data_IF_414360891877
#
_entry.id   IF_414360891877
#
_cell.length_a   1.000
_cell.length_b   1.000
_cell.length_c   1.000
_cell.angle_alpha   90.00
_cell.angle_beta   90.00
_cell.angle_gamma   90.00
#
_symmetry.space_group_name_H-M   'P 1'
#
loop_
_entity.id
_entity.type
_entity.pdbx_description
1 polymer ?
#
# COMPACT_ATOMS: atom_id res chain seq x y z
N UNK A 1 3.02 -2.04 -21.27
CA UNK A 1 3.12 -1.43 -19.86
C UNK A 1 3.68 0.17 -20.11
N UNK A 2 3.14 0.41 -19.57
CA UNK A 2 3.59 2.18 -19.13
C UNK A 2 5.22 2.13 -19.02
N UNK A 3 6.47 2.79 -19.86
CA UNK A 3 7.70 2.71 -19.82
C UNK A 3 8.48 3.17 -19.12
N UNK A 4 7.56 4.57 -18.27
CA UNK A 4 7.89 5.39 -17.59
C UNK A 4 7.84 5.45 -16.15
N UNK A 5 8.96 6.34 -15.70
CA UNK A 5 8.41 6.53 -14.19
C UNK A 5 7.72 7.10 -13.73
N UNK A 6 6.72 6.35 -12.40
CA UNK A 6 5.83 6.43 -11.54
C UNK A 6 6.11 7.07 -10.40
N UNK A 7 5.93 8.40 -9.90
CA UNK A 7 5.74 8.84 -8.78
C UNK A 7 4.72 9.38 -8.47
N UNK A 8 4.10 8.86 -6.97
CA UNK A 8 2.65 8.87 -6.67
C UNK A 8 2.86 9.51 -4.77
N UNK A 9 2.37 10.02 -4.37
CA UNK A 9 2.19 10.03 -2.94
C UNK A 9 0.82 10.23 -2.21
N UNK A 10 0.53 10.08 -1.19
CA UNK A 10 -0.71 9.91 -0.25
C UNK A 10 -0.32 10.47 0.63
N UNK A 11 -1.28 11.55 1.50
CA UNK A 11 -1.53 12.04 2.77
C UNK A 11 -1.56 11.21 3.83
N UNK A 12 -1.08 11.16 5.39
CA UNK A 12 -1.23 10.67 6.50
C UNK A 12 -2.74 11.07 6.75
N UNK A 13 -3.39 10.39 7.83
CA UNK A 13 -4.34 10.70 8.17
C UNK A 13 -4.54 11.53 9.55
N UNK A 14 -5.15 12.43 10.52
CA UNK A 14 -5.25 12.61 11.81
C UNK A 14 -6.76 12.92 12.38
N UNK A 15 -6.90 12.34 13.57
CA UNK A 15 -8.46 12.24 14.14
C UNK A 15 -8.83 14.17 14.50
N UNK A 16 -9.37 14.56 14.30
CA UNK A 16 -9.73 16.17 14.99
C UNK A 16 -10.36 16.21 15.64
N UNK A 17 -11.66 15.63 15.71
CA UNK A 17 -12.32 15.06 16.78
C UNK A 17 -13.10 13.75 17.25
N UNK A 18 -13.65 13.28 18.11
CA UNK A 18 -14.11 12.43 18.56
C UNK A 18 -13.36 10.76 18.92
N UNK A 19 -11.89 10.75 19.22
CA UNK A 19 -10.81 10.04 19.33
C UNK A 19 -11.34 8.75 20.50
N UNK A 20 -11.79 9.12 20.84
CA UNK A 20 -12.21 8.28 22.02
C UNK A 20 -13.99 7.59 22.02
N UNK A 21 -14.81 8.82 21.44
CA UNK A 21 -16.17 8.78 21.52
C UNK A 21 -16.38 7.73 20.27
N UNK A 22 -15.83 7.94 18.98
CA UNK A 22 -16.18 6.75 17.73
C UNK A 22 -16.47 5.44 18.62
N UNK A 23 -15.55 4.95 19.67
CA UNK A 23 -15.69 3.77 20.24
C UNK A 23 -17.06 3.33 20.85
N UNK A 24 -17.70 4.28 21.29
CA UNK A 24 -19.05 4.34 21.47
C UNK A 24 -20.39 4.35 20.04
N UNK A 25 -20.00 4.50 19.61
CA UNK A 25 -20.49 4.58 18.11
C UNK A 25 -20.95 6.16 17.89
N UNK A 26 -20.34 7.04 18.43
CA UNK A 26 -20.70 8.36 17.71
C UNK A 26 -19.79 8.69 17.02
N UNK A 27 -20.01 9.68 16.21
CA UNK A 27 -19.48 10.35 15.04
C UNK A 27 -17.78 11.16 15.37
N UNK A 28 -17.14 10.80 15.08
CA UNK A 28 -15.53 11.07 14.55
C UNK A 28 -14.99 11.87 13.32
N UNK A 29 -14.49 13.24 13.25
CA UNK A 29 -13.77 13.63 11.95
C UNK A 29 -12.17 13.32 12.02
N UNK A 30 -12.23 12.73 10.82
CA UNK A 30 -10.59 12.57 10.40
C UNK A 30 -9.95 13.56 9.45
N UNK A 31 -8.95 13.94 9.34
CA UNK A 31 -8.74 14.97 8.42
C UNK A 31 -7.42 14.20 7.63
N UNK A 32 -7.17 14.65 6.00
CA UNK A 32 -5.99 14.55 5.76
C UNK A 32 -4.79 15.57 6.66
N UNK A 33 -3.47 14.54 6.74
CA UNK A 33 -2.37 15.19 7.26
C UNK A 33 -1.19 15.17 5.74
N UNK A 34 -0.75 16.98 5.58
CA UNK A 34 0.18 16.97 4.55
C UNK A 34 1.55 16.54 4.88
N UNK A 35 1.60 15.65 5.75
CA UNK A 35 2.40 14.56 5.72
C UNK A 35 2.53 13.39 4.69
N UNK A 36 3.08 13.72 3.37
CA UNK A 36 2.94 12.31 2.39
C UNK A 36 4.25 11.83 2.87
N UNK A 37 3.86 10.21 2.37
CA UNK A 37 4.55 9.33 1.58
C UNK A 37 4.35 8.91 0.47
N UNK A 38 5.76 8.67 -0.04
CA UNK A 38 6.06 8.83 -1.63
C UNK A 38 6.56 6.97 -1.83
N UNK A 39 5.69 7.18 -2.84
CA UNK A 39 6.43 5.94 -4.09
C UNK A 39 6.92 5.88 -5.03
N UNK A 40 8.00 5.81 -5.64
CA UNK A 40 8.67 5.62 -6.65
C UNK A 40 8.56 3.89 -7.72
N UNK A 41 7.78 4.26 -8.43
CA UNK A 41 7.66 2.41 -9.10
C UNK A 41 8.36 2.80 -10.58
N UNK A 42 9.64 2.13 -11.13
CA UNK A 42 10.65 2.18 -12.21
C UNK A 42 10.34 0.82 -12.47
N UNK A 43 9.81 0.61 -14.31
CA UNK A 43 10.09 -0.74 -14.93
C UNK A 43 11.47 -0.85 -15.21
N UNK A 44 11.69 -2.42 -14.58
CA UNK A 44 12.97 -3.03 -15.01
C UNK A 44 12.48 -4.17 -15.91
N UNK A 45 13.54 -4.04 -16.87
CA UNK A 45 13.83 -5.65 -17.63
C UNK A 45 14.46 -6.83 -16.96
N UNK A 46 14.95 -7.16 -15.84
CA UNK A 46 15.85 -7.67 -15.25
C UNK A 46 15.19 -9.14 -14.67
N UNK A 47 13.42 -8.82 -15.11
CA UNK A 47 12.86 -10.23 -14.30
C UNK A 47 12.50 -9.86 -12.93
N UNK A 48 13.01 -8.85 -12.49
CA UNK A 48 12.82 -9.32 -10.97
C UNK A 48 11.91 -7.82 -10.52
N UNK A 49 11.42 -8.33 -9.14
CA UNK A 49 10.75 -7.13 -8.51
C UNK A 49 11.22 -6.60 -7.17
N UNK A 50 11.58 -5.61 -7.30
CA UNK A 50 12.61 -5.02 -6.31
C UNK A 50 11.96 -3.89 -5.17
N UNK A 51 11.85 -4.24 -4.06
CA UNK A 51 11.62 -3.43 -2.88
C UNK A 51 12.42 -2.49 -1.86
N UNK A 52 11.91 -1.60 -2.19
CA UNK A 52 13.30 -0.53 -1.22
C UNK A 52 12.56 0.25 -0.54
N UNK A 53 12.42 0.07 0.86
CA UNK A 53 11.87 1.02 2.37
C UNK A 53 13.10 1.33 3.00
N UNK A 54 13.13 2.90 2.57
CA UNK A 54 14.34 3.28 3.44
C UNK A 54 14.22 3.39 4.60
N UNK A 55 13.41 3.82 5.36
CA UNK A 55 13.12 4.44 6.71
C UNK A 55 12.67 3.45 7.60
N UNK A 56 12.80 2.29 7.49
CA UNK A 56 12.92 1.05 7.98
C UNK A 56 14.23 0.53 7.76
N UNK A 57 15.23 0.74 6.41
CA UNK A 57 16.56 -0.15 6.33
C UNK A 57 15.98 -1.20 5.54
N UNK A 58 14.85 -1.24 4.93
CA UNK A 58 14.74 -2.87 3.90
C UNK A 58 14.81 -2.65 2.82
N UNK A 59 15.58 -3.75 2.40
CA UNK A 59 15.77 -3.78 0.83
C UNK A 59 15.34 -5.43 0.30
N UNK A 60 14.35 -5.35 -0.36
CA UNK A 60 14.08 -7.14 -0.97
C UNK A 60 14.13 -7.42 -2.78
N UNK A 61 14.36 -8.18 -3.28
CA UNK A 61 14.13 -8.49 -4.29
C UNK A 61 13.65 -9.99 -4.55
N UNK A 62 12.78 -10.25 -5.56
CA UNK A 62 12.03 -11.09 -6.07
C UNK A 62 12.37 -11.39 -7.44
N UNK A 63 12.84 -12.82 -7.97
CA UNK A 63 12.59 -12.91 -9.34
C UNK A 63 10.84 -12.96 -9.93
N UNK A 64 10.60 -12.86 -11.06
CA UNK A 64 9.13 -12.83 -11.23
C UNK A 64 9.00 -14.60 -11.43
N UNK A 65 9.73 -15.33 -12.08
CA UNK A 65 9.47 -16.32 -12.66
C UNK A 65 9.21 -17.12 -11.45
N UNK A 66 10.11 -17.00 -10.11
CA UNK A 66 9.22 -17.57 -8.61
C UNK A 66 7.96 -17.53 -8.04
N UNK A 67 7.98 -16.05 -8.43
CA UNK A 67 6.94 -15.39 -7.79
C UNK A 67 5.62 -15.93 -8.25
N UNK A 68 5.60 -16.60 -9.93
CA UNK A 68 4.76 -16.48 -10.49
C UNK A 68 4.34 -18.23 -10.07
N UNK A 69 5.32 -19.23 -9.82
CA UNK A 69 5.17 -19.82 -8.97
C UNK A 69 4.35 -20.51 -7.87
N UNK A 70 4.04 -19.14 -7.11
CA UNK A 70 3.70 -19.56 -6.02
C UNK A 70 2.09 -19.75 -6.30
N UNK A 71 1.19 -20.26 -5.04
CA UNK A 71 -0.25 -20.84 -5.62
C UNK A 71 -1.13 -19.37 -5.03
N UNK A 72 -1.70 -19.40 -6.62
CA UNK A 72 -2.80 -18.06 -6.48
C UNK A 72 -4.14 -18.54 -6.03
N UNK A 73 -4.29 -20.01 -5.54
CA UNK A 73 -5.02 -20.02 -4.96
C UNK A 73 -6.54 -18.68 -4.48
N UNK A 74 -5.55 -18.13 -3.31
CA UNK A 74 -6.13 -16.39 -2.57
C UNK A 74 -6.26 -15.23 -3.81
N UNK A 75 -6.17 -15.57 -5.00
CA UNK A 75 -6.81 -14.48 -5.99
C UNK A 75 -8.32 -15.08 -6.36
N UNK A 76 -8.86 -16.06 -5.86
CA UNK A 76 -10.44 -17.01 -6.71
C UNK A 76 -10.87 -16.85 -4.93
N UNK A 77 -12.24 -15.77 -4.72
CA UNK A 77 -13.36 -16.29 -3.85
C UNK A 77 -13.74 -14.61 -3.53
N UNK A 78 -15.02 -14.37 -3.56
CA UNK A 78 -15.82 -13.64 -3.42
C UNK A 78 -15.65 -13.04 -2.05
N UNK A 79 -15.54 -12.06 -1.47
CA UNK A 79 -15.55 -11.32 -0.15
C UNK A 79 -17.24 -11.02 -0.20
N UNK A 80 -18.08 -11.45 0.62
CA UNK A 80 -19.28 -11.63 0.81
C UNK A 80 -19.00 -10.39 1.63
N UNK A 81 -20.36 -9.19 1.30
CA UNK A 81 -21.12 -7.98 1.91
C UNK A 81 -20.63 -8.08 3.83
N UNK A 82 -20.09 -7.19 3.65
CA UNK A 82 -19.91 -6.79 5.27
C UNK A 82 -21.81 -6.35 5.48
N UNK A 83 -22.30 -6.94 6.53
CA UNK A 83 -23.31 -6.47 7.15
C UNK A 83 -23.17 -5.61 8.54
#
# INVERSE_FOLDING_TARGET
MLSEVLLVSAPGKVILHGEHAVVHGKVALAVALNLRTFLRLQPHSNGKVDLSLPNIGIKRAWDVARLQSLDTSFLGGPRRIWS
#
